data_IF_649247529669
#
_entry.id   IF_649247529669
#
_cell.length_a   1.000
_cell.length_b   1.000
_cell.length_c   1.000
_cell.angle_alpha   90.00
_cell.angle_beta   90.00
_cell.angle_gamma   90.00
#
_symmetry.space_group_name_H-M   'P 1'
#
loop_
_entity.id
_entity.type
_entity.pdbx_description
1 polymer ?
#
# COMPACT_ATOMS: atom_id res chain seq x y z
N UNK A 1 -2.60 8.78 11.10
CA UNK A 1 -3.28 7.89 10.52
C UNK A 1 -3.67 6.42 11.81
N UNK A 2 -2.47 5.77 12.29
CA UNK A 2 -3.47 4.27 13.23
C UNK A 2 -4.17 4.99 14.46
N UNK A 3 -4.10 6.27 15.23
CA UNK A 3 -4.91 6.58 15.81
C UNK A 3 -6.16 6.96 15.51
N UNK A 4 -6.23 6.85 14.22
CA UNK A 4 -7.71 7.54 13.01
C UNK A 4 -8.12 6.01 13.06
N UNK A 5 -8.06 5.31 12.84
CA UNK A 5 -8.70 3.85 12.44
C UNK A 5 -9.14 2.73 13.47
N UNK A 6 -8.77 3.01 14.49
CA UNK A 6 -8.50 2.58 16.00
C UNK A 6 -9.96 3.25 16.70
N UNK A 7 -9.93 4.29 16.27
CA UNK A 7 -11.34 5.48 16.83
C UNK A 7 -12.53 5.20 15.50
N UNK A 8 -12.26 4.72 14.49
CA UNK A 8 -12.97 5.22 13.61
C UNK A 8 -14.13 3.97 13.84
N UNK A 9 -13.42 2.48 14.03
CA UNK A 9 -13.94 1.17 14.42
C UNK A 9 -14.92 1.30 15.63
N UNK A 10 -14.19 2.12 17.05
CA UNK A 10 -14.95 2.06 17.99
C UNK A 10 -15.99 2.71 17.85
N UNK A 11 -16.11 4.21 16.87
CA UNK A 11 -17.15 4.55 16.63
C UNK A 11 -18.38 4.38 15.99
N UNK A 12 -17.87 3.61 15.27
CA UNK A 12 -18.87 2.15 14.13
C UNK A 12 -19.56 1.12 15.25
N UNK A 13 -18.99 1.30 16.39
CA UNK A 13 -19.91 0.28 17.43
C UNK A 13 -18.90 -1.16 17.29
N UNK A 14 -17.46 -1.31 16.99
CA UNK A 14 -16.95 -2.48 17.18
C UNK A 14 -16.37 -2.70 18.31
N UNK A 15 -16.14 -4.06 18.69
CA UNK A 15 -15.94 -3.96 20.18
C UNK A 15 -14.31 -4.66 19.90
N UNK A 16 -13.50 -4.85 20.88
CA UNK A 16 -12.05 -5.61 20.51
C UNK A 16 -11.12 -5.13 19.79
N UNK A 17 -11.43 -3.67 19.46
CA UNK A 17 -11.07 -3.39 18.38
C UNK A 17 -9.28 -3.69 18.31
N UNK A 18 -8.44 -3.90 17.25
CA UNK A 18 -7.30 -4.12 17.40
C UNK A 18 -6.49 -3.06 16.81
N UNK A 19 -5.05 -2.53 16.08
CA UNK A 19 -4.35 -1.71 15.60
C UNK A 19 -2.84 -2.02 15.43
N UNK A 20 -2.16 -2.31 14.58
CA UNK A 20 -1.09 -2.71 14.21
C UNK A 20 -0.43 -2.13 13.15
N UNK A 21 1.09 -1.88 13.15
CA UNK A 21 1.22 -1.56 11.30
C UNK A 21 2.42 -3.01 11.61
N UNK A 22 1.83 -3.58 10.23
CA UNK A 22 2.73 -4.20 9.53
C UNK A 22 4.06 -4.11 8.65
N UNK A 23 4.98 -4.28 8.22
CA UNK A 23 5.92 -4.76 7.10
C UNK A 23 5.88 -5.46 6.71
N UNK A 24 5.34 -4.98 5.44
CA UNK A 24 5.58 -5.93 4.10
C UNK A 24 6.62 -6.14 3.10
N UNK A 25 7.08 -7.23 2.56
CA UNK A 25 8.03 -6.84 2.00
C UNK A 25 7.67 -6.24 0.52
N UNK A 26 8.25 -5.48 -0.60
CA UNK A 26 7.83 -5.43 -1.21
C UNK A 26 9.15 -5.47 -2.43
N UNK A 27 8.71 -6.25 -4.27
CA UNK A 27 9.24 -6.62 -4.36
C UNK A 27 9.63 -8.64 -4.42
N UNK A 28 10.41 -8.61 -5.36
CA UNK A 28 10.64 -10.52 -5.74
C UNK A 28 11.31 -10.81 -4.48
N UNK A 29 12.27 -9.88 -4.07
CA UNK A 29 13.10 -10.39 -2.82
C UNK A 29 12.46 -10.98 -1.57
N UNK A 30 11.13 -10.88 -1.49
CA UNK A 30 10.12 -10.97 -0.22
C UNK A 30 9.27 -12.11 -0.85
N UNK A 31 10.00 -12.69 -2.03
CA UNK A 31 9.27 -14.17 -2.18
C UNK A 31 8.03 -13.91 -2.72
N UNK A 32 7.10 -14.95 -2.69
CA UNK A 32 5.32 -15.03 -3.43
C UNK A 32 4.65 -13.79 -3.22
N UNK A 33 4.44 -13.26 -1.79
CA UNK A 33 4.07 -12.01 -1.28
C UNK A 33 4.23 -10.63 -1.87
N UNK A 34 5.50 -10.63 -1.70
CA UNK A 34 6.54 -9.14 -2.12
C UNK A 34 6.24 -9.58 -3.70
N UNK A 35 6.37 -10.26 -4.35
CA UNK A 35 6.15 -10.14 -5.86
C UNK A 35 4.89 -9.64 -6.40
N UNK A 36 3.86 -10.55 -5.64
CA UNK A 36 2.21 -9.71 -5.63
C UNK A 36 2.08 -8.77 -5.65
N UNK A 37 2.96 -8.08 -4.48
CA UNK A 37 2.18 -6.23 -3.80
C UNK A 37 3.37 -5.97 -4.76
N UNK A 38 4.59 -6.03 -5.16
CA UNK A 38 4.77 -5.55 -6.74
C UNK A 38 4.81 -5.12 -7.94
N UNK A 39 3.37 -6.24 -8.32
CA UNK A 39 2.87 -6.38 -9.39
C UNK A 39 1.91 -5.74 -9.01
N UNK A 40 1.15 -5.33 -7.90
CA UNK A 40 -0.44 -4.57 -7.61
C UNK A 40 -0.01 -2.89 -7.66
N UNK A 41 1.35 -2.87 -6.69
CA UNK A 41 2.01 -1.35 -6.85
C UNK A 41 2.32 -1.02 -7.90
N UNK A 42 3.05 -1.37 -8.93
CA UNK A 42 3.59 -1.20 -10.67
C UNK A 42 2.14 -0.99 -11.66
N UNK A 43 1.11 -1.72 -11.51
CA UNK A 43 -0.02 -1.77 -12.36
C UNK A 43 -1.12 -0.55 -11.91
N UNK A 44 -1.13 -0.11 -10.30
CA UNK A 44 -1.50 0.52 -10.20
C UNK A 44 -1.35 2.48 -10.37
N UNK A 45 0.17 2.76 -10.10
CA UNK A 45 1.11 3.55 -10.69
C UNK A 45 1.25 3.63 -12.54
N UNK A 46 1.21 3.03 -12.93
CA UNK A 46 0.67 2.53 -14.55
C UNK A 46 -0.89 2.96 -14.94
N UNK A 47 -1.70 2.84 -14.37
CA UNK A 47 -2.52 2.74 -14.85
C UNK A 47 -3.51 4.44 -14.68
N UNK A 48 -2.39 5.42 -13.56
CA UNK A 48 -2.56 6.65 -13.28
C UNK A 48 -1.72 7.51 -13.85
N UNK A 49 -0.57 6.65 -14.69
CA UNK A 49 0.47 7.53 -15.08
C UNK A 49 0.40 8.91 -15.87
N UNK A 50 -0.90 9.14 -16.74
CA UNK A 50 -1.08 10.16 -17.76
C UNK A 50 -1.72 11.36 -16.73
N UNK A 51 -2.24 10.88 -15.47
CA UNK A 51 -2.67 12.06 -14.46
C UNK A 51 -1.66 12.41 -13.65
N UNK A 52 -0.43 11.63 -13.38
CA UNK A 52 0.43 12.00 -12.88
C UNK A 52 1.42 12.81 -13.97
N UNK A 53 2.04 12.65 -15.10
CA UNK A 53 2.37 13.31 -15.77
C UNK A 53 1.98 14.21 -16.32
N UNK A 54 0.80 14.73 -16.65
CA UNK A 54 -0.18 16.30 -16.45
C UNK A 54 -0.02 17.21 -15.27
N UNK A 55 -0.23 16.47 -14.13
CA UNK A 55 0.04 17.24 -13.17
C UNK A 55 1.42 17.82 -12.31
N UNK A 56 2.42 16.89 -13.03
CA UNK A 56 4.10 17.33 -13.11
C UNK A 56 4.39 18.11 -14.29
N UNK A 57 3.55 18.37 -15.25
CA UNK A 57 4.07 18.89 -16.77
C UNK A 57 5.48 18.23 -17.02
N UNK A 58 5.24 16.37 -16.83
CA UNK A 58 6.01 15.70 -16.96
C UNK A 58 5.77 14.80 -19.28
N UNK A 59 6.72 14.30 -20.21
CA UNK A 59 5.99 13.11 -20.29
C UNK A 59 5.69 12.04 -20.14
N UNK A 60 4.74 11.46 -20.21
CA UNK A 60 4.22 10.04 -19.42
C UNK A 60 5.26 9.13 -19.57
N UNK A 61 5.45 8.92 -20.49
CA UNK A 61 7.22 7.80 -20.78
C UNK A 61 8.29 8.08 -19.48
N UNK A 62 8.20 9.61 -18.79
CA UNK A 62 9.10 9.54 -17.94
C UNK A 62 8.74 8.98 -16.58
N UNK A 63 7.13 9.11 -16.13
CA UNK A 63 6.90 8.58 -15.32
C UNK A 63 6.84 7.02 -15.41
N UNK A 64 6.83 6.35 -16.05
CA UNK A 64 6.79 4.81 -16.75
C UNK A 64 8.10 4.24 -16.39
N UNK A 65 8.99 5.17 -16.92
CA UNK A 65 10.69 5.23 -16.32
C UNK A 65 10.84 4.66 -14.89
N UNK A 66 10.47 5.84 -14.61
CA UNK A 66 10.48 6.12 -12.92
C UNK A 66 10.00 4.51 -12.05
N UNK A 67 8.22 4.36 -12.46
CA UNK A 67 8.07 3.25 -12.21
C UNK A 67 8.83 2.31 -12.52
N UNK A 68 9.52 1.98 -13.64
CA UNK A 68 10.41 0.66 -13.55
C UNK A 68 11.43 0.80 -13.04
N UNK A 69 11.96 1.65 -13.01
CA UNK A 69 13.28 2.55 -11.83
C UNK A 69 13.17 1.82 -10.17
N UNK A 70 11.70 2.31 -10.04
CA UNK A 70 11.65 1.94 -8.52
C UNK A 70 11.10 0.67 -8.14
N UNK A 71 10.60 -0.41 -9.69
CA UNK A 71 10.81 -1.29 -9.09
C UNK A 71 12.11 -2.30 -8.62
N UNK A 72 13.36 -2.29 -9.23
CA UNK A 72 14.12 -2.27 -9.34
C UNK A 72 14.99 -1.93 -8.09
N UNK A 73 14.89 -0.57 -8.01
CA UNK A 73 15.52 -0.18 -6.27
C UNK A 73 14.66 -0.97 -4.84
N UNK A 74 13.36 -1.40 -5.28
CA UNK A 74 12.70 -2.53 -4.07
C UNK A 74 13.46 -3.86 -3.81
N UNK A 75 13.96 -4.11 -5.31
CA UNK A 75 14.53 -5.41 -4.79
C UNK A 75 15.97 -5.11 -4.21
N UNK A 76 16.78 -4.18 -4.66
CA UNK A 76 17.81 -3.95 -4.63
C UNK A 76 17.94 -4.05 -3.00
N UNK A 77 17.05 -2.95 -2.31
CA UNK A 77 17.35 -2.19 -1.13
C UNK A 77 16.41 -2.79 -0.29
N UNK A 78 15.80 -3.89 -0.58
CA UNK A 78 14.86 -4.89 0.16
C UNK A 78 13.86 -4.20 0.70
N UNK A 79 13.12 -3.24 0.17
CA UNK A 79 12.06 -2.12 0.63
C UNK A 79 11.04 -2.77 0.85
N UNK A 80 10.55 -2.36 2.50
CA UNK A 80 9.17 -2.76 3.33
C UNK A 80 8.51 -1.25 2.73
N UNK A 81 7.33 -2.21 2.97
CA UNK A 81 5.97 -1.18 2.98
C UNK A 81 5.19 -0.86 4.15
N UNK A 82 4.80 -0.33 4.95
CA UNK A 82 4.26 0.15 6.08
C UNK A 82 2.71 0.17 6.10
N UNK A 83 2.44 -1.21 6.30
CA UNK A 83 0.55 -1.11 5.96
C UNK A 83 0.42 -1.04 7.71
N UNK A 84 -0.87 0.07 7.61
CA UNK A 84 -1.49 0.57 9.12
C UNK A 84 -2.81 -0.29 9.04
N UNK A 85 -3.36 -1.38 9.88
CA UNK A 85 -4.07 -2.59 10.20
C UNK A 85 -5.10 -2.13 11.45
N UNK A 86 -6.39 -2.13 11.04
CA UNK A 86 -7.38 -2.14 12.43
C UNK A 86 -8.64 -2.96 12.37
N UNK A 87 -8.74 -3.75 12.96
CA UNK A 87 -10.15 -4.47 13.00
C UNK A 87 -10.36 -4.90 14.35
N UNK A 88 -11.98 -5.24 14.40
CA UNK A 88 -12.24 -5.15 15.53
C UNK A 88 -13.84 -6.63 15.60
N UNK A 89 -14.33 -7.13 16.45
CA UNK A 89 -15.56 -7.80 16.54
C UNK A 89 -17.01 -6.91 16.28
N UNK A 90 -18.04 -7.02 15.11
CA UNK A 90 -19.11 -6.83 15.52
C UNK A 90 -20.11 -7.69 16.07
N UNK A 91 -20.66 -6.36 17.24
CA UNK A 91 -21.58 -6.66 17.89
C UNK A 91 -22.17 -8.08 17.97
N UNK A 92 -22.39 -9.00 18.41
CA UNK A 92 -23.70 -10.26 18.59
C UNK A 92 -25.26 -9.00 18.37
N UNK A 93 -25.60 -9.76 16.78
CA UNK A 93 -27.19 -9.21 16.61
C UNK A 93 -28.41 -9.20 18.19
N UNK A 94 -28.55 -8.29 18.55
CA UNK A 94 -30.05 -8.59 19.52
C UNK A 94 -31.03 -9.20 19.07
#
# INVERSE_FOLDING_TARGET
MMRSLDRYLQEAGLLQVEAQRIQVPLGDWGGRLGSLLSLDARETWKAISAPIAARFQLPEQEVLDLIDRASQEWNELQTKWSLAIAYGQKPAAS
#
